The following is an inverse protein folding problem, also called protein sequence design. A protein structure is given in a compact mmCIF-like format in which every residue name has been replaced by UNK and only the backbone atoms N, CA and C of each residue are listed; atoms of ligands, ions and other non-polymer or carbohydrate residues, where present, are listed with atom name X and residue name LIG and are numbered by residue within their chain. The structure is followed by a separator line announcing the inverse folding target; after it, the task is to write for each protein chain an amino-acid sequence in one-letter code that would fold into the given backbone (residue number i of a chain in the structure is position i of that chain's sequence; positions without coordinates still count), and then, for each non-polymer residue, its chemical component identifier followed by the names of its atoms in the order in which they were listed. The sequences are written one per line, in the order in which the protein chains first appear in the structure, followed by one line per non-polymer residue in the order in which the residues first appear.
data_IF_870195608489
#
_entry.id   IF_870195608489
#
_cell.length_a   1.000
_cell.length_b   1.000
_cell.length_c   1.000
_cell.angle_alpha   90.00
_cell.angle_beta   90.00
_cell.angle_gamma   90.00
#
_symmetry.space_group_name_H-M   'P 1'
#
loop_
_entity.id
_entity.type
_entity.pdbx_description
1 polymer ?
#
# COMPACT_ATOMS: atom_id res chain seq x y z
N UNK A 1 16.55 -32.94 -20.68
CA UNK A 1 16.75 -32.09 -20.05
C UNK A 1 15.27 -31.24 -19.87
N UNK A 2 14.88 -31.47 -18.80
CA UNK A 2 13.39 -30.61 -18.21
C UNK A 2 13.50 -29.12 -17.63
N UNK A 3 13.56 -28.37 -19.43
CA UNK A 3 13.13 -26.62 -18.54
C UNK A 3 11.66 -26.99 -17.39
N UNK A 4 11.86 -27.06 -16.18
CA UNK A 4 10.80 -26.47 -14.97
C UNK A 4 11.29 -24.75 -15.75
N UNK A 5 9.74 -24.55 -16.12
CA UNK A 5 9.74 -22.96 -16.00
C UNK A 5 8.97 -22.36 -15.16
N UNK A 6 10.15 -21.49 -14.18
CA UNK A 6 9.58 -21.15 -13.07
C UNK A 6 8.67 -19.68 -13.89
N UNK A 7 7.38 -20.36 -14.37
CA UNK A 7 6.54 -19.02 -14.29
C UNK A 7 6.32 -17.87 -12.61
N UNK A 8 7.01 -17.08 -12.88
CA UNK A 8 6.47 -16.29 -11.80
C UNK A 8 5.42 -16.15 -11.51
N UNK A 9 4.98 -16.05 -9.87
CA UNK A 9 3.55 -16.18 -9.69
C UNK A 9 2.80 -14.59 -9.55
N UNK A 10 1.93 -14.25 -9.46
CA UNK A 10 1.98 -12.66 -8.84
C UNK A 10 1.49 -12.91 -6.92
N UNK A 11 1.95 -11.76 -6.88
CA UNK A 11 2.53 -11.19 -5.57
C UNK A 11 1.21 -11.53 -4.82
N UNK A 12 0.93 -11.83 -3.32
CA UNK A 12 -0.19 -12.21 -2.92
C UNK A 12 -0.46 -11.03 -1.97
N UNK A 13 -0.70 -9.98 -1.90
CA UNK A 13 -1.40 -8.99 -1.12
C UNK A 13 -1.68 -9.38 0.38
N UNK A 14 -1.78 -8.81 1.69
CA UNK A 14 -2.17 -8.85 2.65
C UNK A 14 -2.55 -7.98 3.46
N UNK A 15 -4.39 -7.64 3.74
CA UNK A 15 -5.06 -6.28 4.07
C UNK A 15 -4.46 -6.02 5.41
N UNK A 16 -4.07 -4.20 5.21
CA UNK A 16 -3.27 -3.72 6.09
C UNK A 16 -4.83 -2.90 6.54
N UNK A 17 -4.77 -2.27 8.14
CA UNK A 17 -5.62 -1.56 9.13
C UNK A 17 -4.92 -0.74 9.55
N UNK A 18 -5.40 0.84 9.40
CA UNK A 18 -4.76 1.65 10.47
C UNK A 18 -5.50 2.00 10.98
N UNK A 19 -5.93 2.80 12.42
CA UNK A 19 -6.86 3.55 13.10
C UNK A 19 -5.83 5.32 13.43
N UNK A 20 -6.58 5.79 13.29
CA UNK A 20 -6.13 7.60 13.71
C UNK A 20 -7.49 7.73 13.95
N UNK A 21 -6.81 9.35 15.05
CA UNK A 21 -8.09 10.14 15.82
C UNK A 21 -7.70 11.35 14.26
N UNK A 22 -8.70 12.06 14.34
CA UNK A 22 -9.10 13.91 13.32
C UNK A 22 -7.61 13.98 13.48
N UNK A 23 -7.53 14.64 12.51
CA UNK A 23 -6.05 15.42 12.39
C UNK A 23 -4.74 15.17 12.83
N UNK A 24 -4.48 13.60 12.77
CA UNK A 24 -3.23 12.43 12.72
C UNK A 24 -2.83 12.14 11.64
N UNK A 25 -1.47 12.84 11.23
CA UNK A 25 -1.50 12.27 9.60
C UNK A 25 -0.93 10.62 9.79
N UNK A 26 -1.61 9.67 9.08
CA UNK A 26 -0.61 8.14 9.30
C UNK A 26 0.18 7.82 7.50
N UNK A 27 1.00 7.70 8.14
CA UNK A 27 2.49 7.07 7.60
C UNK A 27 2.21 5.46 8.01
N UNK A 28 2.17 5.10 6.55
CA UNK A 28 2.52 3.27 6.70
C UNK A 28 3.05 3.07 5.72
N UNK A 29 3.30 1.24 5.36
CA UNK A 29 3.80 1.04 3.88
C UNK A 29 2.62 -0.58 3.76
N UNK A 30 2.13 -0.49 2.82
CA UNK A 30 1.31 -1.52 2.25
C UNK A 30 1.65 -2.88 1.87
N UNK A 31 3.24 -2.74 1.46
CA UNK A 31 4.02 -4.31 1.44
C UNK A 31 4.67 -4.95 2.34
N UNK A 32 4.34 -4.51 3.47
CA UNK A 32 5.28 -4.92 4.50
C UNK A 32 4.81 -6.23 5.01
N UNK A 33 3.58 -6.94 4.89
CA UNK A 33 3.27 -8.08 4.85
C UNK A 33 2.88 -8.71 3.60
N UNK A 34 3.13 -8.24 2.37
CA UNK A 34 2.64 -8.53 0.98
C UNK A 34 4.13 -9.83 0.90
N UNK A 35 3.69 -10.66 -0.18
CA UNK A 35 4.84 -11.53 -0.24
C UNK A 35 4.72 -12.07 -2.00
N UNK A 36 5.52 -11.85 -2.66
CA UNK A 36 5.59 -13.19 -4.01
C UNK A 36 5.88 -14.35 -3.64
N UNK A 37 5.14 -15.88 -4.19
CA UNK A 37 5.76 -16.97 -4.45
C UNK A 37 6.92 -17.08 -4.72
N UNK A 38 7.86 -16.39 -5.50
CA UNK A 38 8.95 -16.74 -5.80
C UNK A 38 10.14 -15.63 -5.45
N UNK A 39 9.72 -14.75 -4.28
CA UNK A 39 10.56 -14.40 -3.78
C UNK A 39 11.22 -13.16 -4.24
N UNK A 40 10.16 -13.07 -5.27
CA UNK A 40 10.75 -11.45 -6.57
C UNK A 40 10.46 -10.57 -5.81
N UNK A 41 10.92 -9.18 -6.02
CA UNK A 41 10.94 -7.80 -5.29
C UNK A 41 9.30 -7.65 -5.78
N UNK A 42 8.28 -6.86 -5.20
CA UNK A 42 7.35 -6.09 -5.25
C UNK A 42 7.43 -4.90 -5.28
N UNK A 43 6.48 -4.36 -5.88
CA UNK A 43 5.99 -2.77 -5.98
C UNK A 43 4.44 -2.82 -5.96
N UNK A 44 4.44 -1.39 -5.52
CA UNK A 44 3.26 -0.79 -5.77
C UNK A 44 3.08 0.40 -6.75
N UNK A 45 2.10 0.28 -7.35
CA UNK A 45 1.26 1.54 -8.83
C UNK A 45 1.82 3.03 -7.61
N UNK A 46 2.42 3.98 -7.92
CA UNK A 46 2.37 5.31 -6.93
C UNK A 46 0.82 5.82 -7.64
N UNK A 47 0.34 6.25 -6.36
CA UNK A 47 -1.05 6.85 -6.12
C UNK A 47 -0.63 8.09 -5.99
N UNK A 48 -1.12 9.53 -6.75
CA UNK A 48 -0.97 10.87 -6.40
C UNK A 48 -1.63 11.11 -5.74
N UNK A 49 -1.82 12.00 -4.84
CA UNK A 49 -2.52 13.09 -4.20
C UNK A 49 -4.39 12.65 -4.47
N UNK A 50 -4.63 12.62 -3.67
CA UNK A 50 -6.48 12.96 -4.28
C UNK A 50 -6.93 12.77 -2.93
N UNK A 51 -8.29 13.30 -2.68
CA UNK A 51 -9.12 13.47 -1.71
C UNK A 51 -9.96 12.00 -1.68
N UNK A 52 -9.81 11.76 -0.68
CA UNK A 52 -10.42 10.70 -0.29
C UNK A 52 -12.17 11.45 0.35
N UNK A 53 -13.46 10.02 0.18
CA UNK A 53 -14.67 10.08 0.41
C UNK A 53 -14.54 11.16 1.40
N UNK A 54 -14.07 10.73 2.64
CA UNK A 54 -14.07 10.93 4.00
C UNK A 54 -13.31 12.50 3.67
N UNK A 55 -12.75 12.89 2.65
CA UNK A 55 -12.12 14.11 3.04
C UNK A 55 -10.75 14.48 3.32
N UNK A 56 -10.60 13.36 3.88
CA UNK A 56 -8.73 13.02 3.80
C UNK A 56 -7.94 13.11 2.83
N UNK A 57 -6.75 13.49 2.72
CA UNK A 57 -5.45 12.96 1.20
C UNK A 57 -5.19 12.09 1.61
N UNK A 58 -4.76 11.02 0.88
CA UNK A 58 -4.05 10.05 0.39
C UNK A 58 -3.23 9.76 -0.79
N UNK A 59 -1.87 9.62 -0.96
CA UNK A 59 -0.44 9.18 -1.66
C UNK A 59 0.05 8.51 -0.77
N UNK A 60 0.93 7.55 -1.82
CA UNK A 60 1.62 6.57 -2.06
C UNK A 60 2.54 6.44 -3.24
N UNK A 61 3.62 5.68 -3.47
CA UNK A 61 4.56 5.66 -3.95
C UNK A 61 5.35 4.25 -4.38
N UNK A 62 6.12 3.79 -4.71
CA UNK A 62 5.90 2.49 -5.52
C UNK A 62 6.82 1.57 -4.32
N UNK A 63 7.33 2.57 -3.50
CA UNK A 63 7.36 1.58 -2.57
C UNK A 63 6.82 1.02 -1.08
N UNK A 64 5.81 1.65 -1.65
CA UNK A 64 4.62 1.04 -0.77
C UNK A 64 3.80 1.90 0.62
N UNK A 65 5.16 2.51 0.44
CA UNK A 65 5.41 3.98 1.59
C UNK A 65 3.80 4.98 1.20
N UNK A 66 3.24 5.11 1.92
CA UNK A 66 1.83 5.84 2.02
C UNK A 66 1.71 7.11 3.37
N UNK A 67 0.67 8.08 2.62
CA UNK A 67 0.81 8.79 3.42
C UNK A 67 -0.90 9.52 3.32
N UNK A 68 -1.37 9.35 4.62
CA UNK A 68 -2.98 9.43 4.92
C UNK A 68 -2.93 10.86 6.08
N UNK A 69 -3.68 12.01 5.38
CA UNK A 69 -3.78 13.30 5.81
C UNK A 69 -5.24 13.19 6.27
N UNK A 70 -6.16 12.87 7.25
CA UNK A 70 -7.28 13.16 7.99
C UNK A 70 -7.97 14.34 7.33
N UNK A 71 -9.05 14.75 7.40
CA UNK A 71 -9.99 15.73 7.10
C UNK A 71 -9.87 16.77 8.43
N UNK A 72 -9.21 18.18 8.17
CA UNK A 72 -9.28 18.85 9.91
C UNK A 72 -10.20 19.25 10.47
N UNK A 73 -11.11 18.66 11.37
CA UNK A 73 -12.02 18.77 12.29
C UNK A 73 -13.21 18.05 11.64
N UNK A 74 -13.31 16.42 11.50
CA UNK A 74 -13.78 15.46 11.09
C UNK A 74 -13.81 14.65 12.54
N UNK A 75 -15.64 14.20 13.37
CA UNK A 75 -15.80 13.99 14.07
C UNK A 75 -16.82 13.19 14.37
#
# INVERSE_FOLDING_TARGET
MNVIACTNGAPIAVNDVYNTDNCTVVNGNALTNDRDPNNSPITAVPIAPFLTSKGGVFSMDATGAFIYTPKAGFV
#
